data_IF_460875531354
#
_entry.id   IF_460875531354
#
_cell.length_a   1.000
_cell.length_b   1.000
_cell.length_c   1.000
_cell.angle_alpha   90.00
_cell.angle_beta   90.00
_cell.angle_gamma   90.00
#
_symmetry.space_group_name_H-M   'P 1'
#
loop_
_entity.id
_entity.type
_entity.pdbx_description
1 polymer ?
#
# COMPACT_ATOMS: atom_id res chain seq x y z
N UNK A 1 17.71 -17.64 4.17
CA UNK A 1 17.26 -15.96 4.02
C UNK A 1 16.59 -15.53 5.75
N UNK A 2 15.56 -16.20 6.07
CA UNK A 2 15.56 -15.84 7.32
C UNK A 2 16.37 -14.92 8.33
N UNK A 3 17.81 -15.52 8.59
CA UNK A 3 18.61 -15.50 9.55
C UNK A 3 19.01 -13.88 9.18
N UNK A 4 19.03 -13.37 7.77
CA UNK A 4 19.68 -12.05 7.71
C UNK A 4 18.42 -11.07 8.33
N UNK A 5 17.57 -11.21 8.34
CA UNK A 5 16.37 -10.63 8.35
C UNK A 5 16.03 -10.20 10.12
N UNK A 6 16.83 -10.95 10.47
CA UNK A 6 16.61 -11.26 12.30
C UNK A 6 17.75 -10.59 13.09
N UNK A 7 18.93 -10.17 11.92
CA UNK A 7 20.48 -9.68 13.11
C UNK A 7 20.47 -8.44 12.70
N UNK A 8 20.45 -8.03 14.55
CA UNK A 8 20.62 -6.92 15.34
C UNK A 8 21.88 -5.89 15.03
N UNK A 9 22.77 -7.17 14.16
CA UNK A 9 23.67 -6.42 13.83
C UNK A 9 23.84 -5.29 12.40
N UNK A 10 22.80 -5.54 12.13
CA UNK A 10 22.41 -4.44 10.79
C UNK A 10 22.13 -3.36 11.24
N UNK A 11 20.88 -3.39 12.43
CA UNK A 11 20.85 -1.92 12.97
C UNK A 11 21.93 -1.33 13.83
N UNK A 12 23.41 -1.63 13.67
CA UNK A 12 24.14 -0.84 14.66
C UNK A 12 24.49 -1.99 15.62
N UNK A 13 23.57 -2.92 15.98
CA UNK A 13 23.95 -3.30 17.79
C UNK A 13 25.09 -4.57 17.70
N UNK A 14 26.34 -4.59 18.53
CA UNK A 14 26.19 -5.07 19.04
C UNK A 14 26.34 -6.21 20.49
N UNK A 15 26.42 -7.55 19.95
CA UNK A 15 25.88 -8.36 20.97
C UNK A 15 27.15 -9.27 20.89
N UNK A 16 27.70 -9.52 22.41
CA UNK A 16 28.66 -10.31 22.37
C UNK A 16 28.63 -11.35 24.17
N UNK A 17 28.06 -12.63 24.09
CA UNK A 17 27.89 -12.98 25.21
C UNK A 17 25.99 -12.50 25.69
N UNK A 18 25.98 -11.59 26.90
CA UNK A 18 24.92 -11.03 27.18
C UNK A 18 24.88 -9.39 27.20
N UNK A 19 26.53 -8.64 26.74
CA UNK A 19 26.20 -7.42 26.79
C UNK A 19 25.66 -7.35 25.64
N UNK A 20 24.91 -6.77 25.36
CA UNK A 20 24.19 -5.85 23.93
C UNK A 20 24.59 -4.13 24.10
N UNK A 21 25.40 -3.73 23.16
CA UNK A 21 26.06 -2.54 23.17
C UNK A 21 25.24 -1.38 21.87
N UNK A 22 24.78 -0.55 21.94
CA UNK A 22 24.51 0.09 21.09
C UNK A 22 25.85 0.68 20.12
N UNK A 23 25.22 0.97 19.30
CA UNK A 23 26.61 1.45 18.48
C UNK A 23 27.84 1.16 18.34
N UNK A 24 27.61 -0.45 18.11
CA UNK A 24 29.15 -1.31 18.27
C UNK A 24 29.36 -1.08 16.77
N UNK A 25 28.62 -1.27 15.87
CA UNK A 25 28.95 -1.72 14.42
C UNK A 25 28.62 -0.62 13.68
N UNK A 26 29.14 0.01 12.60
CA UNK A 26 28.60 1.21 11.68
C UNK A 26 27.11 -0.06 11.01
N UNK A 27 25.81 0.76 11.30
CA UNK A 27 24.56 0.77 10.69
C UNK A 27 24.80 0.61 9.26
N UNK A 28 24.05 -0.95 8.46
CA UNK A 28 23.59 -0.82 7.37
C UNK A 28 22.51 -0.66 7.29
N UNK A 29 21.75 -0.82 8.12
CA UNK A 29 19.82 -0.20 7.53
C UNK A 29 19.29 0.48 8.58
N UNK A 30 18.89 1.12 8.43
CA UNK A 30 18.14 2.33 9.89
C UNK A 30 16.99 1.56 10.92
N UNK A 31 17.54 1.99 11.76
CA UNK A 31 16.48 1.19 13.23
C UNK A 31 15.02 0.74 13.07
N UNK A 32 14.45 1.87 12.00
CA UNK A 32 12.96 2.02 11.71
C UNK A 32 13.06 0.94 10.98
N UNK A 33 13.35 1.08 10.16
CA UNK A 33 13.37 0.20 8.71
C UNK A 33 13.19 -1.50 9.13
N UNK A 34 14.66 -1.67 9.69
CA UNK A 34 14.72 -3.15 10.43
C UNK A 34 13.27 -3.37 11.57
N UNK A 35 12.90 -2.69 12.22
CA UNK A 35 12.16 -2.94 12.89
C UNK A 35 10.45 -3.15 12.41
N UNK A 36 10.17 -2.10 11.24
CA UNK A 36 9.43 -2.74 10.51
C UNK A 36 9.00 -3.99 9.65
N UNK A 37 10.64 -4.59 9.25
CA UNK A 37 10.48 -5.83 8.41
C UNK A 37 10.42 -6.77 10.11
N UNK A 38 11.05 -6.81 10.79
CA UNK A 38 10.32 -7.65 12.46
C UNK A 38 9.06 -7.67 12.58
N UNK A 39 8.39 -6.38 13.02
CA UNK A 39 7.02 -6.97 12.49
C UNK A 39 6.61 -7.39 11.91
N UNK A 40 6.87 -7.32 10.63
CA UNK A 40 6.24 -7.90 9.30
C UNK A 40 6.69 -9.88 9.51
N UNK A 41 7.66 -9.74 9.81
CA UNK A 41 8.12 -11.28 10.50
C UNK A 41 7.27 -12.30 11.22
N UNK A 42 7.08 -11.10 12.28
CA UNK A 42 6.18 -11.59 13.49
C UNK A 42 4.73 -11.87 12.96
N UNK A 43 4.54 -11.23 11.92
CA UNK A 43 3.09 -10.53 11.79
C UNK A 43 3.04 -12.45 10.88
N UNK A 44 4.07 -12.98 9.68
CA UNK A 44 4.18 -14.18 8.96
C UNK A 44 4.10 -15.22 9.98
N UNK A 45 4.67 -15.16 10.91
CA UNK A 45 5.19 -16.60 11.75
C UNK A 45 3.54 -16.83 12.30
N UNK A 46 2.58 -16.05 12.46
CA UNK A 46 1.28 -15.87 13.20
C UNK A 46 0.62 -16.81 12.22
N UNK A 47 0.60 -16.42 10.87
CA UNK A 47 0.19 -16.94 9.88
C UNK A 47 0.91 -17.63 8.51
N UNK A 48 1.97 -18.79 8.76
CA UNK A 48 2.63 -19.20 7.75
C UNK A 48 2.19 -19.63 6.49
N UNK A 49 0.56 -20.08 6.61
CA UNK A 49 0.01 -20.69 5.31
C UNK A 49 -0.55 -19.88 4.23
N UNK A 50 -0.84 -19.02 4.90
CA UNK A 50 -1.54 -17.54 4.21
C UNK A 50 -1.39 -17.04 3.01
N UNK A 51 -0.45 -17.45 2.68
CA UNK A 51 0.21 -17.47 1.04
C UNK A 51 1.27 -18.57 0.54
N UNK A 52 0.38 -20.32 0.95
CA UNK A 52 1.04 -21.31 0.36
C UNK A 52 0.27 -22.23 -0.04
N UNK A 53 -0.69 -21.67 -0.28
CA UNK A 53 -2.07 -22.48 -1.05
C UNK A 53 -2.12 -21.32 -2.37
N UNK A 54 -2.18 -22.22 -3.72
CA UNK A 54 -2.36 -21.97 -5.04
C UNK A 54 -3.78 -20.27 -4.95
N UNK A 55 -4.97 -20.91 -4.05
CA UNK A 55 -5.98 -20.13 -3.79
C UNK A 55 -5.74 -19.72 -2.80
N UNK A 56 -5.85 -18.31 -2.22
CA UNK A 56 -5.80 -17.36 -1.19
C UNK A 56 -7.29 -17.74 -0.07
N UNK A 57 -7.11 -17.85 0.83
CA UNK A 57 -8.05 -17.37 1.79
C UNK A 57 -8.42 -16.93 2.70
N UNK A 58 -9.48 -15.42 2.32
CA UNK A 58 -9.03 -13.96 2.92
C UNK A 58 -9.23 -14.50 4.50
N UNK A 59 -10.03 -15.65 5.07
CA UNK A 59 -10.06 -15.24 6.50
C UNK A 59 -9.51 -16.07 7.18
N UNK A 60 -8.37 -16.16 6.68
CA UNK A 60 -7.50 -17.14 7.07
C UNK A 60 -6.82 -16.31 8.36
N UNK A 61 -6.55 -17.16 9.67
CA UNK A 61 -6.54 -16.36 10.93
C UNK A 61 -7.56 -15.13 11.72
N UNK A 62 -8.66 -14.92 10.79
CA UNK A 62 -9.62 -14.05 11.28
C UNK A 62 -10.93 -14.69 11.79
N UNK A 63 -11.11 -16.34 11.08
CA UNK A 63 -12.36 -16.92 11.31
C UNK A 63 -12.21 -17.58 12.49
N UNK A 64 -13.35 -18.15 13.76
CA UNK A 64 -12.90 -18.33 14.94
C UNK A 64 -14.47 -19.70 15.04
N UNK A 65 -13.99 -20.53 15.67
CA UNK A 65 -15.47 -21.52 15.95
C UNK A 65 -15.68 -21.06 17.69
N UNK A 66 -17.20 -20.30 17.30
CA UNK A 66 -17.56 -19.60 18.49
C UNK A 66 -18.06 -20.81 19.56
N UNK A 67 -18.05 -22.54 19.01
CA UNK A 67 -18.19 -22.90 20.26
C UNK A 67 -17.14 -23.25 21.01
N UNK A 68 -16.14 -23.31 20.42
CA UNK A 68 -14.57 -23.64 21.28
C UNK A 68 -13.50 -22.93 21.23
N UNK A 69 -13.68 -21.60 20.81
CA UNK A 69 -12.44 -20.54 20.22
C UNK A 69 -11.58 -20.70 19.89
N UNK A 70 -11.14 -21.87 18.83
CA UNK A 70 -10.40 -22.15 17.96
C UNK A 70 -10.28 -21.42 16.57
N UNK A 71 -8.93 -21.56 16.06
CA UNK A 71 -9.14 -20.88 14.29
C UNK A 71 -9.98 -21.94 13.30
N UNK A 72 -10.03 -21.58 12.48
CA UNK A 72 -10.94 -21.85 11.10
C UNK A 72 -9.93 -21.98 10.13
N UNK A 73 -9.54 -23.15 9.43
CA UNK A 73 -7.98 -23.29 8.69
C UNK A 73 -9.33 -23.52 7.20
N UNK A 74 -8.91 -22.89 6.16
CA UNK A 74 -8.86 -23.77 4.54
C UNK A 74 -8.58 -24.66 4.39
N UNK A 75 -9.56 -25.95 3.61
CA UNK A 75 -9.28 -26.89 3.36
C UNK A 75 -9.86 -27.06 1.59
N UNK A 76 -9.11 -27.14 0.68
CA UNK A 76 -9.33 -27.83 -0.32
C UNK A 76 -9.60 -28.98 -0.42
N UNK A 77 -10.30 -30.05 -1.28
CA UNK A 77 -10.46 -31.10 -1.79
C UNK A 77 -9.79 -31.35 -3.32
N UNK A 78 -8.98 -32.33 -3.51
CA UNK A 78 -8.33 -32.59 -4.97
C UNK A 78 -9.58 -33.31 -6.24
N UNK A 79 -10.51 -33.59 -5.79
CA UNK A 79 -10.77 -34.23 -6.76
C UNK A 79 -12.65 -33.54 -7.26
N UNK A 80 -12.37 -32.32 -6.75
CA UNK A 80 -13.65 -31.09 -7.11
C UNK A 80 -12.80 -30.01 -6.59
N UNK A 81 -12.72 -29.06 -6.95
CA UNK A 81 -12.71 -27.55 -6.17
C UNK A 81 -13.24 -27.40 -5.22
N UNK A 82 -13.42 -27.77 -4.38
CA UNK A 82 -14.77 -27.35 -3.60
C UNK A 82 -13.89 -26.77 -2.01
N UNK A 83 -14.10 -25.47 -1.92
CA UNK A 83 -12.87 -24.84 -0.74
C UNK A 83 -13.74 -24.64 0.33
N UNK A 84 -13.63 -25.22 1.54
CA UNK A 84 -14.25 -24.96 2.74
C UNK A 84 -13.43 -24.29 3.61
N UNK A 85 -14.05 -23.47 5.06
CA UNK A 85 -13.68 -23.61 6.04
C UNK A 85 -13.65 -24.16 7.24
N UNK A 86 -12.45 -25.02 7.73
CA UNK A 86 -12.90 -25.98 9.30
C UNK A 86 -11.95 -25.83 9.91
N UNK A 87 -12.75 -26.24 11.65
CA UNK A 87 -11.64 -26.24 12.50
C UNK A 87 -10.45 -26.95 12.43
N UNK A 88 -9.16 -26.42 13.01
CA UNK A 88 -8.23 -27.34 13.40
C UNK A 88 -8.18 -28.71 14.43
N UNK A 89 -7.88 -29.16 13.69
CA UNK A 89 -7.70 -30.83 14.64
C UNK A 89 -8.99 -31.63 14.47
N UNK A 90 -10.13 -31.59 13.80
CA UNK A 90 -11.29 -31.94 13.53
C UNK A 90 -11.03 -32.83 13.67
N UNK A 91 -9.88 -33.35 12.06
CA UNK A 91 -9.08 -34.68 11.84
C UNK A 91 -8.71 -35.43 12.90
N UNK A 92 -7.69 -35.02 13.50
CA UNK A 92 -7.13 -35.89 14.64
C UNK A 92 -7.91 -36.38 16.09
N UNK A 93 -8.17 -35.31 16.33
CA UNK A 93 -8.94 -35.28 17.77
C UNK A 93 -10.53 -35.42 17.76
N UNK A 94 -11.28 -35.28 16.91
CA UNK A 94 -12.57 -35.40 16.64
C UNK A 94 -13.49 -34.10 17.77
N UNK A 95 -12.92 -33.56 18.53
CA UNK A 95 -13.63 -32.82 20.04
C UNK A 95 -14.77 -31.35 19.22
N UNK A 96 -15.23 -31.51 18.02
CA UNK A 96 -15.95 -30.45 17.62
C UNK A 96 -16.48 -30.88 16.66
N UNK A 97 -17.90 -30.49 16.79
CA UNK A 97 -18.95 -31.30 15.99
C UNK A 97 -19.07 -30.26 14.72
N UNK A 98 -19.25 -29.15 14.65
CA UNK A 98 -19.31 -28.07 14.05
C UNK A 98 -18.62 -28.45 12.33
N UNK A 99 -19.94 -28.17 11.15
CA UNK A 99 -19.51 -28.86 10.40
C UNK A 99 -18.62 -27.82 9.30
N UNK A 100 -17.77 -28.13 8.06
CA UNK A 100 -17.29 -27.29 7.56
C UNK A 100 -17.99 -26.29 6.82
N UNK A 101 -17.59 -25.09 6.86
CA UNK A 101 -18.75 -24.12 6.48
C UNK A 101 -17.92 -24.08 4.51
N UNK A 102 -18.46 -23.75 3.44
CA UNK A 102 -18.05 -23.28 2.01
C UNK A 102 -17.32 -22.02 2.43
N UNK A 103 -16.09 -22.01 1.59
CA UNK A 103 -15.45 -20.64 1.48
C UNK A 103 -16.31 -19.53 0.99
N UNK A 104 -16.50 -19.31 0.15
CA UNK A 104 -17.56 -18.71 -0.60
C UNK A 104 -18.75 -17.47 -0.48
N UNK A 105 -19.19 -18.58 0.24
CA UNK A 105 -20.46 -18.17 1.04
C UNK A 105 -20.22 -17.41 2.00
N UNK A 106 -19.15 -17.75 2.85
CA UNK A 106 -18.50 -17.08 4.11
C UNK A 106 -18.15 -15.43 3.88
N UNK A 107 -17.23 -15.72 3.09
CA UNK A 107 -16.33 -14.69 2.35
C UNK A 107 -17.30 -14.00 2.16
N UNK A 108 -18.02 -13.96 0.73
CA UNK A 108 -18.98 -13.03 0.18
C UNK A 108 -19.93 -12.41 1.36
N UNK A 109 -20.68 -12.96 2.44
CA UNK A 109 -21.06 -12.84 3.28
C UNK A 109 -20.42 -11.65 4.22
N UNK A 110 -19.00 -11.49 4.64
CA UNK A 110 -18.25 -10.85 5.23
C UNK A 110 -18.01 -10.07 4.47
N UNK A 111 -17.53 -9.42 3.16
CA UNK A 111 -17.36 -8.67 2.48
C UNK A 111 -18.07 -7.88 2.00
N UNK A 112 -19.67 -8.25 2.16
CA UNK A 112 -20.57 -7.48 1.75
C UNK A 112 -21.32 -7.13 3.21
N UNK A 113 -20.85 -7.55 4.22
CA UNK A 113 -21.30 -7.15 5.66
C UNK A 113 -20.12 -5.75 6.17
N UNK A 114 -18.58 -5.71 5.06
CA UNK A 114 -17.97 -4.87 5.55
C UNK A 114 -17.66 -3.49 4.16
N UNK A 115 -18.29 -4.20 3.19
CA UNK A 115 -18.60 -3.20 2.44
C UNK A 115 -20.02 -1.90 2.83
N UNK A 116 -20.97 -2.66 3.59
CA UNK A 116 -22.17 -1.77 3.91
C UNK A 116 -21.25 -1.11 5.37
N UNK A 117 -20.57 -1.50 5.98
CA UNK A 117 -20.01 -1.05 7.21
C UNK A 117 -18.97 -0.17 6.68
N UNK A 118 -18.07 -0.30 5.47
CA UNK A 118 -17.59 1.01 5.59
C UNK A 118 -18.04 2.37 4.73
N UNK A 119 -19.21 2.14 3.95
CA UNK A 119 -19.81 2.63 3.48
C UNK A 119 -20.85 3.55 4.31
N UNK A 120 -20.12 3.41 5.54
CA UNK A 120 -20.89 4.54 6.33
C UNK A 120 -20.21 6.29 6.13
N UNK A 121 -20.86 7.35 5.75
CA UNK A 121 -19.81 8.41 5.04
C UNK A 121 -19.24 8.97 6.07
N UNK A 122 -19.52 9.12 7.42
CA UNK A 122 -18.37 9.22 8.03
C UNK A 122 -17.05 8.55 8.24
N UNK A 123 -17.35 7.09 7.47
CA UNK A 123 -16.10 6.64 7.92
C UNK A 123 -15.33 6.47 6.26
N UNK A 124 -15.90 6.80 5.45
CA UNK A 124 -15.26 7.15 4.20
C UNK A 124 -14.96 8.23 4.19
N UNK A 125 -15.16 9.36 4.71
CA UNK A 125 -14.53 11.02 5.01
C UNK A 125 -13.36 10.69 5.85
N UNK A 126 -13.31 9.87 6.75
CA UNK A 126 -12.02 9.54 7.19
C UNK A 126 -11.11 8.93 6.74
N UNK A 127 -11.40 8.08 6.02
CA UNK A 127 -10.73 7.13 4.61
C UNK A 127 -10.12 8.38 3.72
N UNK A 128 -10.69 9.18 3.05
CA UNK A 128 -10.21 9.61 2.49
C UNK A 128 -9.01 10.92 2.33
N UNK A 129 -9.67 11.52 4.02
CA UNK A 129 -8.40 12.46 4.32
C UNK A 129 -7.11 11.44 4.98
N UNK A 130 -7.26 10.34 5.40
CA UNK A 130 -6.47 9.69 6.08
C UNK A 130 -5.37 9.14 4.39
N UNK A 131 -6.17 8.94 3.34
CA UNK A 131 -5.32 8.36 2.55
C UNK A 131 -4.90 9.94 1.67
N UNK A 132 -5.09 11.39 1.33
CA UNK A 132 -5.27 12.67 1.25
C UNK A 132 -3.87 12.78 2.06
N UNK A 133 -3.74 12.76 3.21
CA UNK A 133 -2.30 12.77 4.02
C UNK A 133 -0.99 11.60 3.83
N UNK A 134 -1.53 10.43 3.73
CA UNK A 134 -0.77 9.83 3.16
C UNK A 134 -0.08 10.36 1.75
N UNK A 135 -0.82 10.32 0.45
CA UNK A 135 -0.46 11.15 -0.29
C UNK A 135 0.59 12.60 -0.21
N UNK A 136 0.37 13.01 0.55
CA UNK A 136 1.06 14.26 1.27
C UNK A 136 2.25 14.11 1.08
N UNK A 137 2.32 12.89 1.89
CA UNK A 137 3.99 12.18 2.27
C UNK A 137 5.19 11.58 1.37
N UNK A 138 3.83 10.64 0.39
CA UNK A 138 5.01 9.62 -0.44
C UNK A 138 4.77 10.40 -1.87
N UNK A 139 4.08 12.00 -2.14
CA UNK A 139 4.24 12.42 -3.67
C UNK A 139 5.52 13.00 -3.69
N UNK A 140 6.49 12.58 -4.68
CA UNK A 140 7.15 13.57 -5.28
C UNK A 140 6.67 14.44 -6.10
N UNK A 141 5.68 13.83 -6.60
CA UNK A 141 4.85 14.45 -7.87
C UNK A 141 3.84 15.85 -7.66
N UNK A 142 3.88 16.40 -6.72
CA UNK A 142 3.06 17.79 -6.27
C UNK A 142 4.60 18.66 -6.31
N UNK A 143 5.33 18.82 -5.95
CA UNK A 143 6.63 19.45 -6.07
C UNK A 143 7.09 19.75 -7.35
N UNK A 144 6.78 18.95 -8.16
CA UNK A 144 7.47 18.77 -9.27
C UNK A 144 6.55 19.35 -10.33
N UNK A 145 5.22 19.13 -10.45
CA UNK A 145 4.52 19.47 -11.12
C UNK A 145 4.08 21.32 -10.70
N UNK A 146 4.23 21.89 -10.01
CA UNK A 146 4.58 23.28 -9.24
C UNK A 146 5.70 23.72 -9.88
N UNK A 147 6.66 22.83 -9.89
CA UNK A 147 7.89 23.57 -10.53
C UNK A 147 7.79 23.67 -11.81
N UNK A 148 7.07 22.58 -12.59
CA UNK A 148 7.13 22.47 -14.20
C UNK A 148 6.22 23.85 -14.32
N UNK A 149 5.16 24.12 -13.35
CA UNK A 149 4.37 25.31 -13.97
C UNK A 149 4.59 26.70 -13.51
N UNK A 150 5.45 27.31 -12.38
CA UNK A 150 6.21 27.80 -12.18
C UNK A 150 7.16 28.19 -13.30
N UNK A 151 7.91 27.26 -13.88
CA UNK A 151 8.64 27.30 -15.49
C UNK A 151 8.18 27.43 -16.57
N UNK A 152 7.08 26.95 -16.66
CA UNK A 152 6.14 27.55 -17.72
C UNK A 152 5.26 29.07 -17.60
N UNK A 153 5.14 29.61 -16.25
CA UNK A 153 4.73 30.65 -16.33
C UNK A 153 5.35 31.71 -16.25
N UNK A 154 7.00 31.52 -16.05
CA UNK A 154 8.31 32.23 -16.69
C UNK A 154 8.18 32.29 -17.80
N UNK A 155 8.15 31.37 -18.34
CA UNK A 155 8.36 30.90 -19.82
C UNK A 155 7.40 32.00 -20.59
N UNK A 156 6.60 32.01 -20.03
CA UNK A 156 5.67 32.99 -20.38
C UNK A 156 5.49 34.28 -20.29
N UNK A 157 5.81 35.03 -19.15
CA UNK A 157 6.08 36.05 -18.58
C UNK A 157 7.77 36.82 -19.54
N UNK A 158 8.66 35.60 -19.32
CA UNK A 158 9.40 36.41 -21.04
C UNK A 158 9.32 36.55 -22.08
N UNK A 159 8.36 35.68 -22.83
CA UNK A 159 8.09 36.02 -23.91
C UNK A 159 6.99 36.84 -24.02
N UNK A 160 6.49 37.28 -23.12
CA UNK A 160 5.56 38.77 -23.08
C UNK A 160 6.30 39.83 -22.77
N UNK A 161 7.37 39.98 -21.95
CA UNK A 161 8.31 40.68 -22.21
C UNK A 161 9.09 40.96 -23.22
N UNK A 162 9.54 39.62 -23.88
CA UNK A 162 10.16 39.87 -24.93
C UNK A 162 9.75 40.97 -26.00
N UNK A 163 7.95 40.26 -26.09
CA UNK A 163 6.97 40.45 -27.37
C UNK A 163 7.02 42.66 -26.75
N UNK A 164 7.17 42.87 -25.88
CA UNK A 164 6.95 44.25 -25.21
C UNK A 164 8.38 45.10 -25.13
N UNK A 165 9.59 44.44 -25.24
CA UNK A 165 10.15 45.01 -25.92
C UNK A 165 10.45 45.12 -26.92
N UNK A 166 9.81 44.99 -27.92
CA UNK A 166 10.39 45.56 -29.23
C UNK A 166 9.73 44.85 -30.30
N UNK A 167 8.94 43.66 -30.47
CA UNK A 167 8.47 42.89 -31.76
C UNK A 167 8.07 43.95 -32.39
N UNK A 168 6.96 44.89 -32.17
CA UNK A 168 5.91 46.32 -32.57
C UNK A 168 7.44 47.15 -32.35
N UNK A 169 7.97 46.69 -33.39
CA UNK A 169 8.78 47.99 -34.27
C UNK A 169 7.87 48.57 -35.36
N UNK A 170 8.17 49.28 -35.81
CA UNK A 170 7.53 50.62 -36.87
C UNK A 170 7.13 49.70 -38.19
N UNK A 171 8.43 49.03 -38.35
CA UNK A 171 8.45 48.43 -39.46
C UNK A 171 7.83 46.70 -39.60
N UNK A 172 7.29 46.27 -38.29
CA UNK A 172 6.94 45.08 -38.27
C UNK A 172 5.52 45.33 -38.54
N UNK A 173 4.66 46.39 -37.75
CA UNK A 173 4.04 47.00 -38.10
C UNK A 173 2.96 47.55 -39.23
N UNK A 174 3.91 47.67 -40.10
CA UNK A 174 3.76 48.04 -41.42
C UNK A 174 3.57 46.95 -42.45
N UNK A 175 4.20 46.06 -41.99
CA UNK A 175 4.33 44.74 -42.66
C UNK A 175 3.26 43.69 -42.28
N UNK A 176 2.81 44.08 -40.88
CA UNK A 176 1.12 43.55 -40.72
C UNK A 176 0.17 43.80 -41.48
N UNK A 177 0.46 45.31 -41.68
CA UNK A 177 -1.54 45.69 -42.14
C UNK A 177 -1.17 45.59 -43.50
N UNK A 178 0.07 45.50 -44.55
CA UNK A 178 0.22 45.43 -45.44
C UNK A 178 -0.20 44.17 -45.69
N UNK A 179 -0.32 43.12 -44.67
CA UNK A 179 -0.98 41.77 -44.92
C UNK A 179 -1.89 41.39 -44.92
N UNK A 180 -2.88 42.48 -44.01
CA UNK A 180 -4.07 42.80 -43.78
C UNK A 180 -4.79 43.25 -44.84
N UNK A 181 -4.01 44.29 -45.45
CA UNK A 181 -5.26 44.59 -47.09
C UNK A 181 -4.83 43.71 -47.95
N UNK A 182 -4.11 42.57 -48.37
CA UNK A 182 -4.06 41.90 -49.12
C UNK A 182 -5.14 40.17 -48.92
N UNK A 183 -5.55 40.50 -47.55
CA UNK A 183 -6.68 39.64 -47.18
C UNK A 183 -7.94 40.03 -47.53
N UNK A 184 -8.23 41.19 -47.83
CA UNK A 184 -9.56 41.72 -48.08
C UNK A 184 -9.72 41.54 -49.30
#
# INVERSE_FOLDING_TARGET
MNHLLKNRRYMGEYSYRDVAKEEGIPAIVPKELFERVRERLAKNKKAPARHKAEDDYLLTTKLYCGKYDSFMVGESHTIKIHRYYRRVNTKKKKFCDKKAVKKDWIEDLIVNYTMKATMNDEVMERLIDALMELQKKESTEPPLLKKQLAETEKGMNNMLNAIQAGIFTPSTKQRLDELEEIKS
#
